data_IF_680717325999
#
_entry.id   IF_680717325999
#
_cell.length_a   1.000
_cell.length_b   1.000
_cell.length_c   1.000
_cell.angle_alpha   90.00
_cell.angle_beta   90.00
_cell.angle_gamma   90.00
#
_symmetry.space_group_name_H-M   'P 1'
#
loop_
_entity.id
_entity.type
_entity.pdbx_description
1 polymer ?
#
# COMPACT_ATOMS: atom_id res chain seq x y z
N UNK A 1 -7.28 -7.19 -21.15
CA UNK A 1 -6.69 -7.09 -19.80
C UNK A 1 -5.18 -7.32 -19.91
N UNK A 2 -4.46 -6.47 -19.72
CA UNK A 2 -3.41 -6.83 -19.10
C UNK A 2 -2.83 -8.29 -18.22
N UNK A 3 -1.97 -9.23 -18.86
CA UNK A 3 -2.00 -10.22 -17.93
C UNK A 3 -0.25 -9.92 -17.46
N UNK A 4 -0.67 -10.31 -16.28
CA UNK A 4 1.13 -10.25 -15.50
C UNK A 4 1.43 -12.03 -15.26
N UNK A 5 2.69 -12.00 -15.74
CA UNK A 5 3.36 -13.44 -15.54
C UNK A 5 4.41 -13.29 -13.95
N UNK A 6 3.75 -13.27 -12.94
CA UNK A 6 4.91 -13.10 -11.48
C UNK A 6 5.15 -14.92 -10.65
N UNK A 7 5.37 -15.84 -11.70
CA UNK A 7 5.96 -17.30 -11.35
C UNK A 7 6.94 -16.79 -11.23
N UNK A 8 7.13 -18.03 -9.83
CA UNK A 8 8.08 -17.94 -8.79
C UNK A 8 8.97 -16.46 -8.85
N UNK A 9 8.58 -15.58 -8.50
CA UNK A 9 8.22 -14.42 -7.62
C UNK A 9 7.41 -14.38 -6.18
N UNK A 10 7.77 -13.51 -5.35
CA UNK A 10 7.33 -13.12 -3.80
C UNK A 10 7.11 -11.93 -3.80
N UNK A 11 5.50 -11.69 -3.17
CA UNK A 11 5.45 -10.10 -2.70
C UNK A 11 4.84 -10.36 -1.25
N UNK A 12 5.30 -9.12 -0.47
CA UNK A 12 4.81 -8.86 0.46
C UNK A 12 4.02 -7.16 0.90
N UNK A 13 2.74 -8.03 1.14
CA UNK A 13 1.99 -6.93 1.30
C UNK A 13 1.38 -6.51 2.70
N UNK A 14 1.82 -5.29 3.44
CA UNK A 14 1.66 -5.00 4.41
C UNK A 14 0.16 -3.81 4.52
N UNK A 15 -0.54 -4.55 5.37
CA UNK A 15 -2.41 -4.41 5.34
C UNK A 15 -2.78 -5.17 4.62
N UNK A 16 -2.76 -6.54 4.39
CA UNK A 16 -2.44 -7.00 3.80
C UNK A 16 -4.45 -8.17 3.63
N UNK A 17 -5.20 -7.86 4.83
CA UNK A 17 -5.68 -8.32 5.22
C UNK A 17 -7.34 -7.81 4.87
N UNK A 18 -7.36 -6.98 4.23
CA UNK A 18 -8.58 -5.99 3.93
C UNK A 18 -8.20 -5.01 2.97
N UNK A 19 -9.07 -4.07 2.16
CA UNK A 19 -9.51 -3.43 1.52
C UNK A 19 -8.42 -3.59 0.37
N UNK A 20 -7.66 -2.48 -0.03
CA UNK A 20 -6.85 -2.64 -1.65
C UNK A 20 -5.87 -3.44 -0.95
N UNK A 21 -5.18 -3.56 0.24
CA UNK A 21 -3.91 -4.32 0.32
C UNK A 21 -4.47 -6.12 0.06
N UNK A 22 -5.63 -6.38 0.71
CA UNK A 22 -6.06 -7.52 0.16
C UNK A 22 -6.48 -7.71 -1.67
N UNK A 23 -6.70 -7.02 -1.56
CA UNK A 23 -6.72 -7.26 -3.34
C UNK A 23 -5.85 -7.33 -4.02
N UNK A 24 -4.68 -6.70 -3.81
CA UNK A 24 -3.46 -6.00 -3.92
C UNK A 24 -2.51 -7.44 -3.69
N UNK A 25 -2.72 -8.42 -2.65
CA UNK A 25 -2.35 -9.75 -2.50
C UNK A 25 -3.22 -10.18 -3.15
N UNK A 26 -4.26 -10.44 -3.69
CA UNK A 26 -5.08 -11.61 -4.42
C UNK A 26 -4.56 -11.52 -6.41
N UNK A 27 -4.12 -10.22 -6.55
CA UNK A 27 -4.22 -9.74 -7.71
C UNK A 27 -2.78 -10.38 -7.94
N UNK A 28 -1.88 -10.12 -7.07
CA UNK A 28 0.18 -11.01 -6.92
C UNK A 28 -0.46 -12.52 -7.00
N UNK A 29 -1.17 -13.17 -6.34
CA UNK A 29 -1.57 -14.69 -6.36
C UNK A 29 -1.82 -14.47 -7.69
N UNK A 30 -2.72 -14.42 -8.27
CA UNK A 30 -3.35 -14.66 -9.54
C UNK A 30 -2.33 -14.31 -10.60
N UNK A 31 -1.48 -13.50 -10.50
CA UNK A 31 -0.47 -13.54 -11.53
C UNK A 31 1.18 -14.50 -11.24
N UNK A 32 0.88 -15.38 -10.12
CA UNK A 32 1.38 -16.47 -9.83
C UNK A 32 2.52 -16.14 -8.91
N UNK A 33 2.45 -15.09 -8.35
CA UNK A 33 3.32 -14.68 -7.08
C UNK A 33 3.29 -15.98 -5.25
N UNK A 34 4.04 -16.09 -5.14
CA UNK A 34 3.81 -16.52 -3.76
C UNK A 34 3.72 -14.97 -2.97
N UNK A 35 2.38 -14.88 -2.18
CA UNK A 35 2.65 -13.79 -0.97
C UNK A 35 2.47 -14.05 0.02
N UNK A 36 3.15 -13.09 0.70
CA UNK A 36 3.43 -12.83 2.11
C UNK A 36 2.35 -11.73 2.55
N UNK A 37 1.36 -12.00 3.83
CA UNK A 37 0.41 -11.02 4.14
C UNK A 37 0.76 -10.63 5.37
N UNK A 38 0.91 -9.26 5.47
CA UNK A 38 1.19 -9.04 6.79
C UNK A 38 -0.09 -8.54 7.22
N UNK A 39 -0.41 -8.23 8.64
CA UNK A 39 -1.56 -7.34 9.09
C UNK A 39 -1.70 -7.56 10.48
N UNK A 40 -2.23 -6.97 11.51
CA UNK A 40 -2.35 -6.95 12.92
C UNK A 40 -3.48 -8.14 13.61
N UNK A 41 -3.88 -8.11 12.82
CA UNK A 41 -5.46 -9.28 13.24
C UNK A 41 -5.17 -10.88 12.48
N UNK A 42 -4.76 -11.40 13.64
CA UNK A 42 -4.63 -12.85 13.15
C UNK A 42 -5.80 -13.83 12.53
N UNK A 43 -7.12 -13.33 12.42
CA UNK A 43 -7.99 -14.31 12.03
C UNK A 43 -8.57 -13.41 10.34
N UNK A 44 -7.94 -12.15 11.00
CA UNK A 44 -8.42 -11.38 9.03
C UNK A 44 -7.02 -11.86 8.38
N UNK A 45 -6.39 -12.26 8.89
CA UNK A 45 -4.94 -12.31 8.16
C UNK A 45 -4.96 -13.88 7.81
N UNK A 46 -5.41 -14.73 8.18
CA UNK A 46 -5.74 -16.30 8.23
C UNK A 46 -6.68 -16.21 7.00
N UNK A 47 -7.77 -15.79 7.11
CA UNK A 47 -8.67 -15.40 5.75
C UNK A 47 -8.43 -15.17 4.57
N UNK A 48 -7.79 -14.09 4.64
CA UNK A 48 -6.86 -13.64 3.63
C UNK A 48 -5.58 -14.60 3.39
N UNK A 49 -5.59 -15.07 3.73
CA UNK A 49 -4.45 -16.35 2.94
C UNK A 49 -5.51 -17.39 2.62
N UNK A 50 -6.40 -17.69 3.30
CA UNK A 50 -7.27 -18.97 2.72
C UNK A 50 -8.15 -18.13 1.50
N UNK A 51 -8.46 -16.92 1.25
CA UNK A 51 -8.95 -16.20 0.16
C UNK A 51 -7.84 -16.62 -1.47
N UNK A 52 -6.48 -16.20 -0.87
CA UNK A 52 -5.35 -16.45 -2.11
C UNK A 52 -5.39 -17.75 -2.39
N UNK A 53 -4.90 -19.10 -1.57
CA UNK A 53 -5.29 -19.96 -1.86
C UNK A 53 -6.37 -21.02 -2.32
N UNK A 54 -7.49 -20.35 -1.90
CA UNK A 54 -8.39 -20.83 -2.95
C UNK A 54 -8.84 -20.34 -4.02
N UNK A 55 -7.82 -19.47 -4.76
CA UNK A 55 -7.77 -18.40 -5.77
C UNK A 55 -6.48 -19.58 -6.93
N UNK A 56 -6.02 -20.41 -6.00
CA UNK A 56 -4.88 -21.53 -6.19
C UNK A 56 -3.28 -21.16 -6.20
N UNK A 57 -3.56 -19.79 -5.19
CA UNK A 57 -2.11 -18.96 -5.18
C UNK A 57 -1.24 -19.93 -3.93
N UNK A 58 -0.43 -19.43 -3.37
CA UNK A 58 0.27 -19.69 -2.31
C UNK A 58 0.47 -18.11 -1.29
N UNK A 59 0.28 -18.91 0.00
CA UNK A 59 0.40 -17.40 0.58
C UNK A 59 0.91 -17.85 2.36
N UNK A 60 1.31 -16.72 2.93
CA UNK A 60 1.89 -16.85 3.82
C UNK A 60 1.41 -15.79 5.18
N UNK A 61 0.58 -16.28 6.05
CA UNK A 61 0.07 -15.08 7.12
C UNK A 61 1.43 -14.51 8.08
N UNK A 62 1.75 -13.55 7.95
CA UNK A 62 2.61 -12.95 9.41
C UNK A 62 1.98 -12.09 10.15
N UNK A 63 1.57 -11.97 11.76
CA UNK A 63 1.21 -11.17 12.36
C UNK A 63 2.14 -10.09 12.59
N UNK A 64 1.80 -9.07 12.22
CA UNK A 64 2.54 -7.97 11.78
C UNK A 64 2.02 -6.57 12.05
N UNK A 65 2.98 -5.38 13.33
CA UNK A 65 2.61 -4.10 13.84
C UNK A 65 3.06 -3.14 12.70
N UNK A 66 3.13 -2.58 11.54
CA UNK A 66 3.66 -1.56 11.13
C UNK A 66 4.89 -0.83 11.83
N UNK A 67 4.11 -0.35 13.27
CA UNK A 67 4.30 0.13 14.29
C UNK A 67 6.22 -0.22 14.70
N UNK A 68 6.21 -1.44 14.97
CA UNK A 68 7.11 -2.34 15.64
C UNK A 68 8.35 -2.68 14.83
N UNK A 69 9.29 -2.28 15.02
CA UNK A 69 10.51 -2.70 13.65
C UNK A 69 10.97 -3.97 14.07
N UNK A 70 10.84 -4.60 15.01
CA UNK A 70 11.32 -5.63 15.46
C UNK A 70 10.03 -6.97 14.44
N UNK A 71 8.71 -6.75 14.75
CA UNK A 71 7.73 -7.25 14.08
C UNK A 71 8.26 -7.09 12.35
N UNK A 72 8.09 -5.90 11.93
CA UNK A 72 8.54 -5.60 10.52
C UNK A 72 9.99 -6.20 10.53
N UNK A 73 11.01 -5.94 10.86
CA UNK A 73 12.37 -7.37 10.52
C UNK A 73 11.44 -8.79 10.74
N UNK A 74 10.73 -9.54 10.91
CA UNK A 74 10.51 -11.02 11.17
C UNK A 74 9.32 -11.33 10.45
N UNK A 75 8.87 -10.04 9.62
CA UNK A 75 7.75 -10.41 8.67
C UNK A 75 8.31 -11.23 7.12
N UNK A 76 9.57 -10.27 6.97
CA UNK A 76 10.79 -9.76 5.87
C UNK A 76 11.97 -11.24 5.95
N UNK A 77 12.34 -11.64 7.46
CA UNK A 77 12.73 -12.75 7.57
C UNK A 77 11.87 -14.05 6.87
N UNK A 78 10.57 -14.10 8.04
CA UNK A 78 10.09 -15.23 7.59
C UNK A 78 9.64 -15.25 5.83
N UNK A 79 8.93 -14.95 5.21
CA UNK A 79 9.09 -14.44 3.61
C UNK A 79 10.28 -14.83 3.00
N UNK A 80 11.61 -14.52 3.35
CA UNK A 80 13.06 -14.78 2.69
C UNK A 80 13.02 -16.50 3.34
N UNK A 81 13.06 -16.68 4.17
CA UNK A 81 13.13 -18.39 5.05
C UNK A 81 12.16 -19.09 4.33
N UNK A 82 11.03 -18.84 4.00
CA UNK A 82 9.41 -19.78 3.46
C UNK A 82 9.58 -19.75 2.04
N UNK A 83 9.78 -18.93 1.62
CA UNK A 83 10.05 -18.54 0.28
C UNK A 83 11.16 -18.43 -0.64
N UNK A 84 12.48 -18.23 -0.18
CA UNK A 84 13.39 -17.94 -0.80
C UNK A 84 14.16 -16.88 -1.29
N UNK A 85 13.45 -15.62 -1.29
CA UNK A 85 13.73 -14.51 -1.96
C UNK A 85 12.13 -13.68 -1.64
N UNK A 86 12.72 -12.34 -1.81
CA UNK A 86 11.57 -10.83 -1.50
C UNK A 86 11.97 -10.45 -3.38
N UNK A 87 10.86 -9.96 -4.27
CA UNK A 87 11.18 -9.57 -5.84
C UNK A 87 10.28 -7.95 -5.15
N UNK A 88 8.57 -8.30 -4.77
CA UNK A 88 7.88 -7.16 -4.86
C UNK A 88 7.37 -6.84 -3.10
N UNK A 89 7.33 -5.38 -2.73
CA UNK A 89 6.73 -4.93 -1.64
C UNK A 89 4.80 -4.09 -2.15
N UNK A 90 4.30 -4.36 -1.24
CA UNK A 90 3.09 -3.53 -1.69
C UNK A 90 2.53 -2.77 0.03
N UNK A 91 2.99 -1.53 0.48
CA UNK A 91 3.20 -1.11 1.19
C UNK A 91 1.54 -0.22 1.63
N UNK A 92 0.61 -1.23 2.18
CA UNK A 92 -0.51 -0.68 1.95
C UNK A 92 -1.37 -0.43 3.43
N UNK A 93 -0.55 -0.89 4.36
CA UNK A 93 -0.83 -0.33 6.27
C UNK A 93 -1.15 1.28 6.01
N UNK A 94 -2.13 1.02 6.75
CA UNK A 94 -2.43 2.78 6.83
C UNK A 94 -3.67 2.91 7.40
N UNK A 95 -3.91 3.81 8.29
CA UNK A 95 -5.41 5.36 9.23
C UNK A 95 -5.91 6.28 8.38
N UNK A 96 -6.88 6.60 8.77
CA UNK A 96 -7.49 7.88 8.23
C UNK A 96 -7.33 8.92 8.96
N UNK A 97 -7.18 8.75 10.57
CA UNK A 97 -6.68 9.65 11.22
C UNK A 97 -8.57 9.93 11.75
N UNK A 98 -7.96 11.23 12.81
CA UNK A 98 -9.38 12.13 12.85
C UNK A 98 -9.63 12.88 11.53
N UNK A 99 -10.85 13.92 11.77
CA UNK A 99 -11.43 15.04 10.53
C UNK A 99 -11.84 15.95 11.71
N UNK A 100 -10.73 16.16 12.55
CA UNK A 100 -11.24 17.44 13.14
C UNK A 100 -10.34 19.29 13.09
N UNK A 101 -10.86 20.14 13.47
CA UNK A 101 -10.00 21.40 13.06
C UNK A 101 -8.71 21.24 13.85
N UNK A 102 -7.71 22.17 13.59
CA UNK A 102 -6.28 21.95 14.02
C UNK A 102 -6.37 21.91 15.54
N UNK A 103 -6.86 22.82 15.92
CA UNK A 103 -7.03 23.24 18.04
C UNK A 103 -7.62 22.56 18.43
N UNK A 104 -8.57 21.17 17.53
CA UNK A 104 -9.31 20.42 18.52
C UNK A 104 -8.30 19.04 17.89
N UNK A 105 -7.68 18.86 17.24
CA UNK A 105 -6.84 17.72 16.78
C UNK A 105 -6.14 16.99 18.28
N UNK A 106 -6.50 15.68 17.77
CA UNK A 106 -5.94 14.41 19.03
C UNK A 106 -4.26 14.49 18.92
N UNK A 107 -3.36 14.92 19.92
CA UNK A 107 -2.03 14.66 19.87
C UNK A 107 -2.13 12.95 19.55
N UNK A 108 -2.73 12.03 20.23
CA UNK A 108 -2.44 10.42 20.14
C UNK A 108 -3.14 9.90 18.57
N UNK A 109 -4.35 10.70 17.85
CA UNK A 109 -4.71 10.31 16.70
C UNK A 109 -3.07 10.71 15.83
N UNK A 110 -2.79 11.91 15.84
CA UNK A 110 -1.63 12.10 15.23
C UNK A 110 -0.30 11.34 15.63
N UNK A 111 0.08 11.02 16.28
CA UNK A 111 1.13 10.08 16.87
C UNK A 111 1.07 8.58 16.18
N UNK A 112 -0.18 8.20 16.00
CA UNK A 112 -0.50 6.69 15.78
C UNK A 112 -0.76 6.99 14.28
N UNK A 113 -0.97 8.20 13.56
CA UNK A 113 -1.04 8.25 11.84
C UNK A 113 0.30 8.14 11.33
N UNK A 114 0.97 8.93 12.64
CA UNK A 114 2.51 9.56 11.96
C UNK A 114 3.25 7.83 11.99
N UNK A 115 3.07 7.28 12.91
CA UNK A 115 3.23 5.95 13.69
C UNK A 115 3.04 4.56 12.28
N UNK A 116 2.14 4.50 11.58
CA UNK A 116 1.60 3.72 10.89
C UNK A 116 1.88 4.02 9.72
N UNK A 117 1.43 4.86 8.81
CA UNK A 117 1.17 5.75 8.05
C UNK A 117 2.77 5.90 7.12
N UNK A 118 3.51 6.61 7.81
CA UNK A 118 5.18 7.00 7.67
C UNK A 118 5.98 6.42 8.33
N UNK A 119 6.01 6.40 9.52
CA UNK A 119 7.49 5.45 9.65
C UNK A 119 7.01 4.12 9.57
N UNK A 120 5.75 3.40 9.48
CA UNK A 120 5.92 2.09 9.22
C UNK A 120 5.75 1.82 8.02
N UNK A 121 5.63 2.72 6.93
CA UNK A 121 6.39 2.24 5.51
C UNK A 121 7.88 2.60 5.22
N UNK A 122 8.58 3.56 6.09
CA UNK A 122 9.74 3.96 6.49
C UNK A 122 11.03 2.34 6.90
N UNK A 123 9.60 1.94 7.78
CA UNK A 123 10.39 0.56 8.29
C UNK A 123 10.09 -0.49 7.56
N UNK A 124 9.01 -0.36 6.89
CA UNK A 124 9.60 -1.79 5.74
C UNK A 124 9.93 -1.53 4.51
N UNK A 125 10.54 -0.68 4.12
CA UNK A 125 11.25 0.23 2.93
C UNK A 125 13.11 -0.67 3.42
N UNK A 126 13.05 -0.47 4.82
CA UNK A 126 14.84 -0.57 5.90
C UNK A 126 14.38 -2.16 5.30
N UNK A 127 13.60 -3.02 5.39
CA UNK A 127 13.75 -4.37 5.67
C UNK A 127 13.81 -5.10 4.30
N UNK A 128 12.92 -4.82 3.85
CA UNK A 128 12.21 -5.04 2.19
C UNK A 128 13.45 -5.02 1.11
N UNK A 129 13.84 -3.72 1.52
CA UNK A 129 15.06 -3.26 0.11
C UNK A 129 16.65 -4.41 0.46
N UNK A 130 17.17 -4.62 1.19
CA UNK A 130 18.11 -5.64 1.26
C UNK A 130 17.73 -6.72 1.33
N UNK A 131 16.86 -7.01 1.54
CA UNK A 131 16.31 -8.73 1.32
C UNK A 131 15.86 -8.32 -0.41
N UNK A 132 15.53 -7.88 -0.83
CA UNK A 132 15.25 -7.69 -2.43
C UNK A 132 16.94 -7.72 -3.15
N UNK A 133 17.79 -7.11 -2.69
CA UNK A 133 18.89 -6.63 -3.09
C UNK A 133 19.75 -8.06 -3.18
N UNK A 134 19.46 -9.23 -1.95
CA UNK A 134 19.88 -10.51 -2.21
C UNK A 134 19.57 -11.19 -3.39
N UNK A 135 18.89 -10.68 -3.74
CA UNK A 135 18.16 -11.82 -4.83
C UNK A 135 18.48 -11.02 -6.12
N UNK A 136 18.70 -10.07 -6.45
CA UNK A 136 19.17 -9.15 -7.66
C UNK A 136 18.23 -8.26 -8.04
N UNK A 137 18.09 -7.30 -6.54
CA UNK A 137 16.79 -6.31 -7.13
C UNK A 137 15.17 -6.60 -6.86
N UNK A 138 14.44 -5.33 -6.90
CA UNK A 138 12.56 -6.03 -7.12
C UNK A 138 11.74 -4.58 -6.81
N UNK A 139 10.63 -4.66 -6.64
CA UNK A 139 10.23 -3.06 -6.62
C UNK A 139 9.44 -2.91 -5.54
N UNK A 140 9.31 -1.88 -5.05
CA UNK A 140 8.62 -1.16 -4.02
C UNK A 140 7.27 -0.19 -4.52
N UNK A 141 5.73 -0.34 -3.86
CA UNK A 141 4.52 0.13 -4.35
C UNK A 141 4.64 0.71 -3.05
N UNK A 142 4.53 2.00 -2.93
CA UNK A 142 4.10 2.64 -1.81
C UNK A 142 2.72 3.29 -1.53
N UNK A 143 1.91 2.89 -0.71
CA UNK A 143 0.10 3.61 -1.28
C UNK A 143 -0.21 4.49 -0.49
N UNK A 144 0.14 5.61 -0.82
CA UNK A 144 -0.16 7.20 -0.60
C UNK A 144 -1.49 7.62 -1.25
N UNK A 145 -1.84 8.65 -1.50
CA UNK A 145 -3.43 8.95 -1.70
C UNK A 145 -2.95 10.18 -2.29
N UNK A 146 -4.16 10.62 -2.86
CA UNK A 146 -4.20 12.32 -3.44
C UNK A 146 -3.68 12.94 -2.72
N UNK A 147 -3.99 13.29 -1.41
CA UNK A 147 -3.55 13.75 -0.16
C UNK A 147 -2.01 13.57 -0.25
N UNK A 148 -1.67 13.23 -0.88
CA UNK A 148 0.06 13.35 -0.63
C UNK A 148 0.87 14.30 -1.91
N UNK A 149 -0.10 14.88 -2.22
CA UNK A 149 0.00 15.92 -3.68
C UNK A 149 -0.99 17.11 -3.22
N UNK A 150 -2.12 17.05 -2.45
CA UNK A 150 -2.92 18.30 -2.24
C UNK A 150 -3.37 18.02 -0.47
N UNK A 151 -3.91 19.42 -0.22
CA UNK A 151 -4.07 19.71 0.87
C UNK A 151 -5.66 19.07 1.94
N UNK A 152 -6.34 18.52 2.77
CA UNK A 152 -7.35 18.75 2.94
C UNK A 152 -7.78 19.26 4.03
N UNK A 153 -8.71 20.70 4.27
CA UNK A 153 -8.79 20.61 5.86
C UNK A 153 -9.21 19.56 6.63
N UNK A 154 -8.79 19.95 7.82
CA UNK A 154 -9.34 19.24 9.16
C UNK A 154 -8.86 17.89 9.05
N UNK A 155 -7.64 17.59 8.04
CA UNK A 155 -6.92 15.98 7.96
C UNK A 155 -5.87 16.22 7.77
N UNK A 156 -5.05 16.95 8.38
CA UNK A 156 -3.79 17.15 8.39
C UNK A 156 -2.70 16.29 9.27
N UNK A 157 -3.04 15.41 10.03
CA UNK A 157 -2.28 14.11 10.33
C UNK A 157 -2.42 12.73 9.02
N UNK A 158 -3.10 12.90 8.35
CA UNK A 158 -3.26 11.95 7.41
C UNK A 158 -2.61 12.53 5.99
N UNK A 159 -2.92 13.56 5.40
CA UNK A 159 -1.74 15.06 4.76
C UNK A 159 -0.21 14.33 5.22
N UNK A 160 -0.01 14.91 6.40
CA UNK A 160 1.48 14.38 6.38
C UNK A 160 1.57 13.60 6.58
N UNK A 161 1.49 12.81 6.79
CA UNK A 161 1.94 11.47 6.45
C UNK A 161 1.85 10.62 4.93
N UNK A 162 1.15 11.56 4.05
CA UNK A 162 1.01 11.04 2.53
C UNK A 162 1.94 11.56 1.90
N UNK A 163 2.25 12.90 2.56
CA UNK A 163 3.12 13.87 1.54
C UNK A 163 4.38 13.17 2.36
N UNK A 164 4.80 12.60 3.25
CA UNK A 164 6.03 11.84 4.11
C UNK A 164 6.26 10.62 2.95
N UNK A 165 5.20 9.95 2.56
CA UNK A 165 5.32 8.81 1.79
C UNK A 165 5.86 9.12 0.72
N UNK A 166 5.29 10.03 -0.02
CA UNK A 166 5.73 10.43 -1.27
C UNK A 166 7.14 11.06 -1.30
N UNK A 167 7.46 11.67 -0.30
CA UNK A 167 9.10 12.33 -0.18
C UNK A 167 10.03 11.23 -0.35
N UNK A 168 9.86 10.15 0.77
CA UNK A 168 10.47 9.36 1.31
C UNK A 168 10.89 8.48 0.31
N UNK A 169 9.60 7.56 -0.85
CA UNK A 169 9.37 6.91 -1.97
C UNK A 169 10.87 8.11 -2.50
N UNK A 170 10.98 8.83 -3.11
CA UNK A 170 11.39 9.72 -4.09
C UNK A 170 13.07 9.90 -3.71
N UNK A 171 13.34 9.97 -2.25
CA UNK A 171 14.30 9.46 -1.43
C UNK A 171 14.90 8.23 -1.86
N UNK A 172 14.75 7.45 -1.46
CA UNK A 172 14.93 5.99 -1.27
C UNK A 172 14.88 5.34 -2.85
N UNK A 173 14.23 6.06 -3.77
CA UNK A 173 14.63 5.58 -5.21
C UNK A 173 15.35 6.05 -5.68
N UNK A 174 15.93 7.65 -5.77
CA UNK A 174 17.15 7.80 -6.06
C UNK A 174 18.23 6.99 -5.49
N UNK A 175 18.36 6.52 -4.22
CA UNK A 175 19.49 5.67 -3.77
C UNK A 175 19.97 4.47 -3.87
N UNK A 176 18.46 3.78 -4.32
CA UNK A 176 18.75 1.92 -4.68
C UNK A 176 18.62 2.03 -6.50
N UNK A 177 17.90 3.07 -7.30
CA UNK A 177 17.83 2.81 -8.06
C UNK A 177 19.54 2.33 -9.27
N UNK A 178 20.51 2.65 -9.13
CA UNK A 178 22.13 1.77 -9.50
C UNK A 178 21.63 0.37 -8.83
N UNK A 179 20.68 0.11 -8.41
CA UNK A 179 21.30 -1.16 -7.22
C UNK A 179 20.05 -2.26 -7.63
N UNK A 180 19.20 -1.73 -8.70
CA UNK A 180 18.25 -2.96 -9.12
C UNK A 180 16.84 -2.39 -8.34
N UNK A 181 16.14 -1.12 -7.56
CA UNK A 181 15.30 -1.49 -6.93
C UNK A 181 14.92 -0.34 -7.28
N UNK A 182 13.35 -0.38 -7.60
CA UNK A 182 12.19 0.41 -7.93
C UNK A 182 11.99 0.72 -6.46
N UNK A 183 11.58 1.84 -6.61
CA UNK A 183 10.32 2.64 -5.38
C UNK A 183 9.25 3.79 -5.73
N UNK A 184 8.51 3.16 -5.93
CA UNK A 184 7.09 4.18 -6.31
C UNK A 184 5.86 4.39 -5.52
N UNK A 185 5.01 5.42 -5.25
CA UNK A 185 4.43 6.48 -4.52
C UNK A 185 3.15 6.17 -5.62
N UNK A 186 1.63 4.87 -5.19
CA UNK A 186 0.49 5.24 -5.84
C UNK A 186 -0.31 5.77 -5.05
N UNK A 187 -0.48 6.96 -5.71
CA UNK A 187 -1.58 8.34 -4.66
C UNK A 187 -3.02 7.89 -5.51
N UNK A 188 -3.86 6.96 -4.77
CA UNK A 188 -5.04 6.74 -4.77
C UNK A 188 -6.19 8.16 -4.23
N UNK A 189 -7.05 7.93 -5.24
CA UNK A 189 -8.14 9.02 -4.91
C UNK A 189 -9.05 8.10 -4.11
N UNK A 190 -10.37 8.57 -4.18
CA UNK A 190 -11.54 7.66 -2.88
C UNK A 190 -11.93 6.63 -3.49
N UNK A 191 -11.58 5.66 -3.10
CA UNK A 191 -12.18 4.13 -3.41
C UNK A 191 -12.76 3.51 -2.77
N UNK A 192 -13.49 2.39 -3.49
CA UNK A 192 -15.04 1.97 -2.50
C UNK A 192 -14.21 0.51 -1.74
N UNK A 193 -13.12 0.99 -0.54
CA UNK A 193 -13.10 -0.25 0.28
C UNK A 193 -13.99 -0.14 1.59
N UNK A 194 -13.74 -1.72 1.96
CA UNK A 194 -15.02 -1.92 2.98
C UNK A 194 -14.80 -0.57 4.57
N UNK A 195 -13.83 -0.02 4.63
CA UNK A 195 -13.81 1.31 5.06
C UNK A 195 -14.75 2.27 4.82
N UNK A 196 -14.35 2.65 3.33
CA UNK A 196 -15.19 3.95 2.80
C UNK A 196 -16.39 3.48 2.58
N UNK A 197 -17.20 2.51 2.43
CA UNK A 197 -18.89 1.78 2.49
C UNK A 197 -19.02 1.99 3.84
N UNK A 198 -18.68 1.82 4.72
CA UNK A 198 -18.62 1.95 5.86
C UNK A 198 -19.31 3.38 6.09
N UNK A 199 -18.11 4.11 6.12
CA UNK A 199 -18.08 5.83 5.98
C UNK A 199 -19.55 6.19 4.91
N UNK A 200 -19.33 5.50 3.92
CA UNK A 200 -21.00 6.10 2.60
C UNK A 200 -21.94 5.68 3.85
N UNK A 201 -22.01 4.25 4.22
CA UNK A 201 -23.65 4.03 5.21
C UNK A 201 -24.03 5.18 5.98
N UNK A 202 -22.99 5.47 6.71
CA UNK A 202 -22.91 6.44 7.57
C UNK A 202 -23.51 7.71 7.29
N UNK A 203 -22.48 8.10 6.52
CA UNK A 203 -22.38 9.60 6.15
C UNK A 203 -22.19 9.85 4.75
N UNK A 204 -23.67 9.51 4.04
CA UNK A 204 -23.57 9.62 2.74
C UNK A 204 -23.23 10.30 1.58
N UNK A 205 -23.59 11.99 2.10
CA UNK A 205 -23.53 12.98 1.56
C UNK A 205 -21.88 13.75 1.54
N UNK A 206 -21.37 13.04 2.46
CA UNK A 206 -19.75 13.49 2.85
C UNK A 206 -19.35 12.68 1.58
N UNK A 207 -19.37 11.28 1.25
CA UNK A 207 -19.11 10.58 0.35
C UNK A 207 -19.44 10.71 -0.97
N UNK A 208 -20.64 11.68 -1.68
CA UNK A 208 -21.04 12.04 -2.41
C UNK A 208 -20.22 13.33 -2.74
N UNK A 209 -20.39 14.19 -2.06
CA UNK A 209 -18.98 15.28 -2.60
C UNK A 209 -17.53 15.10 -2.18
N UNK A 210 -17.08 13.67 -1.70
CA UNK A 210 -15.71 13.50 -2.38
C UNK A 210 -15.58 12.89 -3.40
N UNK A 211 -16.78 11.95 -3.97
CA UNK A 211 -16.90 11.73 -5.05
C UNK A 211 -16.99 12.52 -6.41
N UNK A 212 -17.76 14.08 -6.00
CA UNK A 212 -17.84 15.29 -7.07
C UNK A 212 -16.69 15.50 -7.36
N UNK A 213 -15.50 15.49 -6.34
CA UNK A 213 -14.28 16.05 -6.56
C UNK A 213 -13.42 15.20 -7.13
N UNK A 214 -13.75 14.05 -8.16
CA UNK A 214 -13.22 13.57 -8.98
C UNK A 214 -14.12 13.77 -10.60
N UNK A 215 -13.14 14.11 -11.40
CA UNK A 215 -13.88 14.27 -12.77
C UNK A 215 -14.57 13.09 -13.56
N UNK A 216 -14.09 11.85 -13.00
CA UNK A 216 -15.14 10.47 -13.58
C UNK A 216 -15.86 10.09 -12.79
N UNK A 217 -16.44 11.27 -11.55
CA UNK A 217 -17.75 10.70 -11.10
C UNK A 217 -17.93 9.99 -10.60
N UNK A 218 -16.92 8.78 -9.73
CA UNK A 218 -17.07 7.23 -8.73
C UNK A 218 -16.28 7.17 -8.32
N UNK A 219 -15.83 6.42 -7.34
CA UNK A 219 -14.97 6.02 -6.67
C UNK A 219 -14.18 5.23 -7.89
N UNK A 220 -13.08 5.25 -7.48
CA UNK A 220 -12.54 3.63 -8.10
C UNK A 220 -12.53 2.56 -6.91
N UNK A 221 -12.50 1.09 -7.58
CA UNK A 221 -12.69 0.07 -7.53
C UNK A 221 -11.25 -0.55 -6.66
N UNK A 222 -11.27 -1.47 -5.94
CA UNK A 222 -9.72 -1.97 -5.10
C UNK A 222 -8.87 -2.64 -6.23
N UNK A 223 -9.60 -2.91 -7.68
CA UNK A 223 -9.02 -3.63 -8.76
C UNK A 223 -8.29 -2.91 -9.45
N UNK A 224 -9.17 -1.23 -9.85
CA UNK A 224 -8.39 -0.65 -10.38
C UNK A 224 -6.68 0.30 -9.48
N UNK A 225 -7.02 0.35 -8.58
CA UNK A 225 -5.94 0.28 -7.74
C UNK A 225 -4.81 -0.77 -7.78
N UNK A 226 -5.30 -2.06 -7.21
CA UNK A 226 -4.36 -3.10 -7.68
C UNK A 226 -3.66 -3.34 -9.03
N UNK A 227 -4.19 -3.24 -9.93
CA UNK A 227 -3.85 -3.51 -11.15
C UNK A 227 -2.40 -2.26 -11.33
N UNK A 228 -2.68 -1.06 -10.87
CA UNK A 228 -1.61 0.04 -11.17
C UNK A 228 -0.53 -0.52 -10.10
N UNK A 229 -0.55 -1.43 -9.01
CA UNK A 229 0.39 -1.27 -7.95
C UNK A 229 0.93 -2.50 -8.51
N UNK A 230 0.58 -3.67 -9.18
CA UNK A 230 0.70 -4.88 -10.20
C UNK A 230 1.91 -4.14 -11.41
N UNK A 231 1.51 -3.30 -12.35
CA UNK A 231 1.86 -3.05 -13.39
C UNK A 231 3.01 -1.86 -12.76
N UNK A 232 3.15 -1.17 -11.75
CA UNK A 232 4.61 -0.57 -11.29
C UNK A 232 5.72 -1.91 -10.39
N UNK A 233 5.46 -2.79 -10.16
CA UNK A 233 6.17 -4.08 -10.14
C UNK A 233 6.64 -4.75 -11.13
N UNK A 234 6.16 -4.59 -12.49
CA UNK A 234 6.46 -5.34 -13.68
C UNK A 234 8.03 -4.63 -14.41
N UNK A 235 8.10 -5.52 -15.34
CA UNK A 235 8.88 -5.08 -16.23
C UNK A 235 8.34 -4.18 -17.24
N UNK A 236 7.40 -4.12 -17.44
CA UNK A 236 7.02 -2.95 -18.16
C UNK A 236 6.97 -1.47 -17.17
N UNK A 237 7.41 -1.20 -16.56
CA UNK A 237 7.67 0.06 -15.58
C UNK A 237 9.02 -0.33 -15.14
N UNK A 238 9.44 -0.96 -15.67
CA UNK A 238 11.32 -0.78 -15.86
C UNK A 238 12.30 0.19 -15.71
N UNK A 239 11.83 1.31 -16.12
CA UNK A 239 12.42 2.70 -16.36
C UNK A 239 11.47 4.16 -15.13
N UNK A 240 10.13 3.38 -14.51
CA UNK A 240 9.87 4.14 -13.33
C UNK A 240 10.10 3.75 -12.06
N UNK A 241 11.03 4.88 -11.27
CA UNK A 241 11.23 4.85 -9.86
C UNK A 241 11.67 6.23 -9.64
N UNK A 242 10.76 6.58 -7.88
CA UNK A 242 10.78 8.25 -7.68
C UNK A 242 9.18 8.76 -7.87
N UNK A 243 8.84 7.81 -8.88
CA UNK A 243 7.49 8.43 -9.42
C UNK A 243 6.30 8.43 -7.91
N UNK A 244 5.60 9.20 -8.08
CA UNK A 244 4.10 9.95 -7.41
C UNK A 244 2.98 9.31 -8.32
N UNK A 245 2.45 8.23 -8.53
CA UNK A 245 1.71 8.14 -9.55
C UNK A 245 -0.02 8.43 -9.48
N UNK A 246 -0.68 9.66 -9.35
CA UNK A 246 -1.88 9.69 -9.25
C UNK A 246 -3.02 8.71 -10.27
N UNK A 247 -3.68 7.77 -9.38
CA UNK A 247 -4.93 6.99 -9.27
C UNK A 247 -6.21 7.42 -8.87
N UNK A 248 -6.72 8.47 -9.09
CA UNK A 248 -7.47 9.07 -8.92
C UNK A 248 -8.51 10.13 -9.92
N UNK A 249 -8.75 9.32 -10.73
CA UNK A 249 -10.16 9.82 -11.71
C UNK A 249 -10.06 11.36 -12.39
N UNK A 250 -9.02 11.63 -12.13
CA UNK A 250 -8.81 12.97 -12.83
C UNK A 250 -8.25 13.97 -11.41
N UNK A 251 -8.82 13.22 -10.04
CA UNK A 251 -8.63 14.61 -9.26
C UNK A 251 -7.61 15.53 -8.94
N UNK A 252 -6.43 15.05 -9.56
CA UNK A 252 -5.05 16.32 -9.16
C UNK A 252 -4.52 16.97 -10.85
N UNK A 253 -5.73 16.72 -11.63
CA UNK A 253 -5.56 17.51 -12.87
C UNK A 253 -6.78 18.29 -13.11
N UNK A 254 -7.83 18.45 -11.95
CA UNK A 254 -8.39 19.22 -11.62
C UNK A 254 -8.39 20.90 -11.14
#
# INVERSE_FOLDING_TARGET
>A
MIRFDYSGRVALVTGGSSGIGLVTARAFARAGAAVVIAARGEESGLRACMEVEGAGGRALFVQTDVRDEASVARVVERATKHFGRLDFAANCAGIGGDMAPLELSNQQVWDDVMAINARGVWLAMRHEIPAMLRTGGGAVVNMSSIYGAAGKAAHHAYVASKHAVVGMTRSVALEFATRGVRVNALCAGVTATPAMRQVQAAYPQVVQELVAQHPMGRMATEEEIASVALWLCSDGAGFVTGASLPVDGGFLAA
#
